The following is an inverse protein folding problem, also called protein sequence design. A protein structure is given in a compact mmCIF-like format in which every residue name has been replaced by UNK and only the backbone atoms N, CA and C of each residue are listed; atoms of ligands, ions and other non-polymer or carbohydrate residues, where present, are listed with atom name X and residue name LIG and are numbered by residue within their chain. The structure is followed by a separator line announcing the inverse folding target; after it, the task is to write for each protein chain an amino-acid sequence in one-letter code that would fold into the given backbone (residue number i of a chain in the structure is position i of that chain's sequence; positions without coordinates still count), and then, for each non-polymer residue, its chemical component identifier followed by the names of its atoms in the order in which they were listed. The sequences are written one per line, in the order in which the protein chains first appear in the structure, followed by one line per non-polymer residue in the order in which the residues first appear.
data_IF_267513298145
#
_entry.id   IF_267513298145
#
_cell.length_a   1.000
_cell.length_b   1.000
_cell.length_c   1.000
_cell.angle_alpha   90.00
_cell.angle_beta   90.00
_cell.angle_gamma   90.00
#
_symmetry.space_group_name_H-M   'P 1'
#
loop_
_entity.id
_entity.type
_entity.pdbx_description
1 polymer ?
#
# COMPACT_ATOMS: atom_id res chain seq x y z
N UNK A 1 8.47 31.21 6.64
CA UNK A 1 7.22 31.45 7.15
C UNK A 1 6.24 30.72 6.49
N UNK A 2 6.48 28.98 7.13
CA UNK A 2 6.07 27.57 6.94
C UNK A 2 4.56 27.37 7.92
N UNK A 3 4.59 27.79 8.37
CA UNK A 3 3.51 28.35 9.76
C UNK A 3 2.22 28.14 9.51
N UNK A 4 1.68 28.57 8.71
CA UNK A 4 0.11 28.84 8.08
C UNK A 4 -0.64 27.79 7.61
N UNK A 5 0.16 26.98 6.66
CA UNK A 5 -0.04 26.36 5.42
C UNK A 5 0.21 24.82 6.68
N UNK A 6 1.01 24.81 7.75
CA UNK A 6 1.53 23.88 8.29
C UNK A 6 -0.06 23.64 9.06
N UNK A 7 -0.10 24.62 9.66
CA UNK A 7 -1.30 24.34 10.46
C UNK A 7 -2.60 24.23 9.84
N UNK A 8 -2.92 24.70 8.84
CA UNK A 8 -3.99 24.12 7.79
C UNK A 8 -4.03 22.69 7.57
N UNK A 9 -2.89 22.29 7.37
CA UNK A 9 -2.75 20.99 6.78
C UNK A 9 -2.96 19.79 8.11
N UNK A 10 -2.67 20.31 9.17
CA UNK A 10 -3.02 19.36 10.12
C UNK A 10 -4.73 19.82 10.78
N UNK A 11 -4.78 21.18 10.97
CA UNK A 11 -6.22 21.71 11.87
C UNK A 11 -7.48 21.12 10.70
N UNK A 12 -7.15 21.23 9.31
CA UNK A 12 -8.10 20.71 8.52
C UNK A 12 -8.49 19.43 8.46
N UNK A 13 -7.61 18.07 8.99
CA UNK A 13 -7.58 16.62 8.79
C UNK A 13 -8.14 16.36 10.14
N UNK A 14 -7.88 16.91 10.98
CA UNK A 14 -8.51 16.80 12.45
C UNK A 14 -10.16 17.45 12.62
N UNK A 15 -10.29 18.35 12.22
CA UNK A 15 -11.24 18.77 12.50
C UNK A 15 -12.26 18.11 11.43
N UNK A 16 -11.89 17.58 10.26
CA UNK A 16 -13.34 16.86 9.31
C UNK A 16 -13.23 15.31 10.17
N UNK A 17 -11.94 14.70 10.74
CA UNK A 17 -12.23 13.75 11.36
C UNK A 17 -13.13 13.49 12.55
N UNK A 18 -13.17 14.33 13.57
CA UNK A 18 -13.89 14.61 14.92
C UNK A 18 -15.50 15.24 14.14
N UNK A 19 -15.40 16.07 13.16
CA UNK A 19 -16.65 16.04 12.70
C UNK A 19 -17.25 14.94 12.33
N UNK A 20 -16.94 13.89 11.51
CA UNK A 20 -17.27 12.38 10.73
C UNK A 20 -17.40 11.61 12.33
N UNK A 21 -16.56 12.12 13.69
CA UNK A 21 -16.75 10.74 14.48
C UNK A 21 -17.82 11.58 15.80
N UNK A 22 -18.49 12.60 15.14
CA UNK A 22 -19.66 13.33 15.93
C UNK A 22 -20.91 13.10 15.20
N UNK A 23 -21.00 13.24 13.60
CA UNK A 23 -22.04 12.46 13.11
C UNK A 23 -22.34 10.84 13.03
N UNK A 24 -21.06 10.35 13.11
CA UNK A 24 -21.63 8.78 13.37
C UNK A 24 -21.93 8.65 14.77
N UNK A 25 -21.52 9.50 15.91
CA UNK A 25 -22.05 9.23 17.73
C UNK A 25 -23.28 9.40 17.59
N UNK A 26 -24.28 10.49 16.35
CA UNK A 26 -25.33 10.95 16.37
C UNK A 26 -26.09 10.20 15.71
N UNK A 27 -25.54 9.66 14.72
CA UNK A 27 -26.36 8.84 13.43
C UNK A 27 -26.59 7.38 14.24
N UNK A 28 -25.63 6.82 15.31
CA UNK A 28 -25.71 5.47 15.95
C UNK A 28 -26.79 5.58 16.86
N UNK A 29 -26.80 6.31 17.35
CA UNK A 29 -28.12 6.50 18.69
C UNK A 29 -28.99 5.84 17.81
N UNK A 30 -29.58 7.10 16.47
CA UNK A 30 -30.99 7.02 15.91
C UNK A 30 -30.90 5.51 15.72
N UNK A 31 -29.73 4.74 15.48
CA UNK A 31 -29.94 3.06 14.51
C UNK A 31 -29.57 2.29 15.02
N UNK A 32 -29.84 2.23 16.66
CA UNK A 32 -29.61 1.44 17.84
C UNK A 32 -28.48 0.81 17.95
N UNK A 33 -27.67 1.22 17.19
CA UNK A 33 -26.10 0.95 17.49
C UNK A 33 -25.50 1.63 18.86
N UNK A 34 -24.22 0.75 19.18
CA UNK A 34 -23.27 1.86 20.67
C UNK A 34 -22.67 3.31 20.21
N UNK A 35 -22.84 4.37 19.48
CA UNK A 35 -22.68 5.09 19.67
C UNK A 35 -21.55 5.93 20.01
N UNK A 36 -20.91 5.11 21.41
CA UNK A 36 -19.50 5.79 21.90
C UNK A 36 -18.65 4.78 21.06
N UNK A 37 -19.37 3.51 20.84
CA UNK A 37 -18.56 2.35 20.47
C UNK A 37 -17.97 3.16 18.87
N UNK A 38 -18.90 2.93 18.45
CA UNK A 38 -18.64 3.28 16.68
C UNK A 38 -18.10 4.95 16.59
N UNK A 39 -18.60 5.79 17.33
CA UNK A 39 -17.80 7.17 17.13
C UNK A 39 -16.32 6.94 17.63
N UNK A 40 -15.81 6.46 18.74
CA UNK A 40 -14.23 5.62 19.04
C UNK A 40 -13.29 4.77 17.97
N UNK A 41 -14.58 3.78 17.17
CA UNK A 41 -13.77 3.03 15.76
C UNK A 41 -13.04 4.16 15.15
N UNK A 42 -14.39 5.00 14.62
CA UNK A 42 -14.18 5.89 13.24
C UNK A 42 -13.10 7.16 13.08
N UNK A 43 -13.45 7.85 14.88
CA UNK A 43 -12.44 8.88 15.28
C UNK A 43 -10.61 7.80 15.76
N UNK A 44 -10.70 6.84 15.82
CA UNK A 44 -9.70 6.54 16.79
C UNK A 44 -8.69 5.14 15.34
N UNK A 45 -9.01 4.84 14.54
CA UNK A 45 -8.48 4.12 13.59
C UNK A 45 -7.45 4.55 12.81
N UNK A 46 -8.08 5.87 12.41
CA UNK A 46 -6.84 7.21 11.79
C UNK A 46 -5.77 7.47 12.49
N UNK A 47 -5.80 7.62 13.86
CA UNK A 47 -4.85 7.83 15.24
C UNK A 47 -3.91 6.51 15.00
N UNK A 48 -4.61 5.77 15.25
CA UNK A 48 -3.79 4.75 14.99
C UNK A 48 -3.10 4.35 14.05
N UNK A 49 -3.81 4.16 12.43
CA UNK A 49 -2.79 4.60 11.20
C UNK A 49 -1.48 5.30 11.32
N UNK A 50 -2.12 6.41 11.91
CA UNK A 50 -1.03 7.49 12.04
C UNK A 50 0.40 6.88 12.89
N UNK A 51 -0.26 6.10 14.22
CA UNK A 51 0.93 5.98 15.42
C UNK A 51 2.25 4.70 14.27
N UNK A 52 1.19 3.69 14.03
CA UNK A 52 1.82 2.73 13.11
C UNK A 52 2.73 3.05 11.91
N UNK A 53 2.37 4.34 10.96
CA UNK A 53 3.51 4.82 9.87
C UNK A 53 4.16 5.76 10.79
N UNK A 54 4.41 6.18 11.78
CA UNK A 54 5.37 7.12 12.81
C UNK A 54 6.62 5.79 13.31
N UNK A 55 5.84 4.74 13.89
CA UNK A 55 6.82 3.44 14.67
C UNK A 55 7.23 2.73 13.08
N UNK A 56 6.92 2.62 11.86
CA UNK A 56 7.35 1.93 11.07
C UNK A 56 8.25 2.51 10.11
N UNK A 57 8.18 4.08 10.11
CA UNK A 57 8.83 4.92 9.80
C UNK A 57 10.17 5.22 10.52
N UNK A 58 9.95 4.97 11.84
CA UNK A 58 11.45 4.89 13.16
C UNK A 58 12.28 3.94 12.65
N UNK A 59 11.54 2.59 12.50
CA UNK A 59 12.52 1.59 11.72
C UNK A 59 13.21 1.73 10.13
N UNK A 60 12.54 2.77 9.64
CA UNK A 60 13.66 2.96 8.36
C UNK A 60 14.49 3.27 8.24
N UNK A 61 15.38 4.31 9.14
CA UNK A 61 16.60 4.44 9.30
C UNK A 61 17.66 3.22 9.50
N UNK A 62 17.78 2.15 8.54
CA UNK A 62 19.35 1.45 8.10
C UNK A 62 20.15 2.35 7.95
N UNK A 63 20.63 1.91 9.15
CA UNK A 63 22.44 2.23 9.22
C UNK A 63 23.11 1.17 8.83
N UNK A 64 24.06 0.79 7.78
CA UNK A 64 24.78 0.10 7.40
C UNK A 64 25.97 -0.55 8.61
N UNK A 65 26.85 0.75 8.79
CA UNK A 65 27.98 0.98 9.86
C UNK A 65 27.62 -0.18 11.25
N UNK A 66 26.34 -0.12 11.21
CA UNK A 66 25.91 -0.97 12.83
C UNK A 66 25.22 -2.02 12.38
N UNK A 67 25.06 -2.28 11.17
CA UNK A 67 24.51 -4.18 10.48
C UNK A 67 26.02 -4.92 10.67
N UNK A 68 25.59 -6.18 12.03
CA UNK A 68 26.11 -6.72 11.71
C UNK A 68 26.69 -8.14 10.97
N UNK A 69 25.44 -8.02 9.72
CA UNK A 69 25.48 -8.89 8.88
C UNK A 69 25.97 -8.13 7.61
N UNK A 70 26.17 -6.89 7.86
CA UNK A 70 26.36 -6.48 6.08
C UNK A 70 27.28 -7.19 5.38
N UNK A 71 28.55 -7.38 5.88
CA UNK A 71 29.70 -8.03 5.48
C UNK A 71 29.47 -9.91 5.35
N UNK A 72 28.53 -10.47 5.53
CA UNK A 72 28.32 -11.91 5.79
C UNK A 72 27.92 -11.90 4.31
N UNK A 73 28.23 -12.52 3.85
CA UNK A 73 27.74 -13.53 2.14
C UNK A 73 27.02 -14.51 2.82
N UNK A 74 25.80 -14.44 2.76
CA UNK A 74 24.86 -15.52 3.21
C UNK A 74 25.03 -17.04 2.81
N UNK A 75 25.01 -17.66 3.42
CA UNK A 75 25.39 -18.75 3.75
C UNK A 75 24.44 -19.54 2.61
N UNK A 76 24.51 -19.46 1.18
CA UNK A 76 23.70 -20.26 -0.08
C UNK A 76 23.06 -21.10 0.56
N UNK A 77 22.17 -22.17 1.38
CA UNK A 77 21.78 -23.43 1.52
C UNK A 77 22.10 -23.87 0.39
N UNK A 78 22.62 -25.23 0.41
CA UNK A 78 23.23 -26.05 -1.17
C UNK A 78 21.61 -26.24 -2.00
N UNK A 79 20.82 -26.72 -2.14
CA UNK A 79 19.96 -26.41 -2.59
C UNK A 79 19.60 -25.10 -3.68
N UNK A 80 20.14 -23.75 -3.02
CA UNK A 80 19.88 -22.16 -3.64
C UNK A 80 21.37 -21.84 -3.96
N UNK A 81 22.45 -22.35 -4.02
CA UNK A 81 23.99 -22.66 -4.63
C UNK A 81 23.86 -22.00 -6.14
N UNK A 82 22.78 -22.89 -6.77
CA UNK A 82 22.78 -22.54 -8.76
C UNK A 82 21.88 -21.68 -8.89
N UNK A 83 20.88 -20.99 -7.73
CA UNK A 83 20.38 -19.99 -7.92
C UNK A 83 21.01 -18.68 -8.86
N UNK A 84 20.83 -17.46 -9.53
CA UNK A 84 21.26 -16.37 -9.77
C UNK A 84 21.31 -15.37 -8.83
N UNK A 85 22.61 -15.63 -8.48
CA UNK A 85 22.53 -14.32 -7.32
C UNK A 85 21.92 -12.94 -7.95
N UNK A 86 20.70 -12.32 -7.65
CA UNK A 86 19.87 -11.45 -7.75
C UNK A 86 20.28 -10.35 -7.25
N UNK A 87 20.92 -9.43 -8.63
CA UNK A 87 21.27 -8.36 -8.74
C UNK A 87 20.97 -7.54 -7.60
N UNK A 88 19.47 -7.38 -7.41
CA UNK A 88 18.66 -6.71 -6.82
C UNK A 88 18.85 -6.79 -5.24
N UNK A 89 19.55 -8.00 -4.66
CA UNK A 89 19.97 -8.03 -3.34
C UNK A 89 21.42 -7.39 -2.75
N UNK A 90 22.10 -7.01 -3.82
CA UNK A 90 23.05 -6.55 -3.93
C UNK A 90 22.98 -4.62 -3.81
N UNK A 91 22.05 -4.43 -4.16
CA UNK A 91 20.81 -2.87 -4.56
C UNK A 91 20.23 -2.43 -4.13
N UNK A 92 20.18 -3.21 -2.69
CA UNK A 92 18.81 -2.30 -1.71
C UNK A 92 19.47 -0.69 -1.06
N UNK A 93 19.53 -0.09 -2.25
CA UNK A 93 20.25 1.27 -2.22
C UNK A 93 20.40 2.46 -3.11
N UNK A 94 19.50 2.16 -4.08
CA UNK A 94 18.82 2.87 -5.11
C UNK A 94 17.70 3.42 -5.25
N UNK A 95 17.15 4.23 -5.28
CA UNK A 95 15.59 4.62 -5.62
C UNK A 95 14.86 3.80 -6.27
N UNK A 96 13.65 3.12 -5.78
CA UNK A 96 12.19 2.63 -6.02
C UNK A 96 11.73 3.79 -7.29
N UNK A 97 11.76 3.24 -8.37
CA UNK A 97 11.45 3.56 -9.29
C UNK A 97 9.69 2.94 -9.47
N UNK A 98 8.60 3.98 -8.98
CA UNK A 98 7.37 3.22 -9.05
C UNK A 98 6.96 3.54 -10.35
N UNK A 99 6.79 2.75 -10.73
CA UNK A 99 5.96 1.83 -12.18
C UNK A 99 5.06 1.32 -12.03
N UNK A 100 3.89 1.86 -12.15
CA UNK A 100 2.71 1.38 -11.83
C UNK A 100 2.18 0.55 -12.86
N UNK A 101 2.07 -0.89 -12.62
CA UNK A 101 1.16 -2.09 -13.29
C UNK A 101 -0.54 -1.65 -13.22
N UNK A 102 -1.16 -0.56 -13.74
CA UNK A 102 -2.50 -0.57 -13.81
C UNK A 102 -2.96 -0.63 -15.64
N UNK A 103 -2.40 -1.85 -16.23
CA UNK A 103 -3.23 -2.31 -17.38
C UNK A 103 -3.12 -3.27 -17.72
N UNK A 104 -3.23 -4.33 -17.40
CA UNK A 104 -3.10 -5.82 -18.11
C UNK A 104 -4.63 -6.49 -17.44
N UNK A 105 -5.69 -5.95 -17.21
CA UNK A 105 -7.08 -6.44 -16.88
C UNK A 105 -7.58 -5.76 -18.24
N UNK A 106 -7.86 -5.43 -19.04
CA UNK A 106 -8.66 -4.55 -19.50
C UNK A 106 -8.97 -4.48 -21.35
N UNK A 107 -8.47 -5.75 -21.89
CA UNK A 107 -7.79 -5.90 -23.23
C UNK A 107 -8.34 -7.43 -23.58
N UNK A 108 -9.29 -8.32 -22.83
CA UNK A 108 -9.77 -9.34 -23.33
C UNK A 108 -11.08 -9.10 -24.15
N UNK A 109 -11.56 -7.96 -24.54
CA UNK A 109 -13.33 -8.14 -24.82
C UNK A 109 -13.47 -7.32 -26.17
N UNK A 110 -12.21 -7.35 -26.69
CA UNK A 110 -12.47 -6.84 -28.12
C UNK A 110 -11.62 -7.51 -29.17
N UNK A 111 -11.78 -8.97 -29.74
CA UNK A 111 -11.61 -9.23 -31.52
C UNK A 111 -11.53 -10.89 -31.52
N UNK A 112 -12.69 -11.17 -31.41
CA UNK A 112 -13.26 -12.29 -32.31
C UNK A 112 -14.70 -11.89 -32.87
N UNK A 113 -14.75 -11.61 -33.59
CA UNK A 113 -16.14 -11.09 -35.13
C UNK A 113 -15.75 -11.33 -35.91
N UNK A 114 -16.01 -12.51 -36.84
CA UNK A 114 -16.28 -12.57 -38.18
C UNK A 114 -15.63 -13.00 -39.01
N UNK A 115 -15.75 -14.39 -39.54
CA UNK A 115 -16.03 -15.11 -40.76
C UNK A 115 -15.49 -15.82 -41.96
N UNK A 116 -15.53 -16.99 -41.84
CA UNK A 116 -15.76 -17.79 -43.36
C UNK A 116 -14.65 -17.80 -44.26
N UNK A 117 -13.77 -19.19 -44.35
CA UNK A 117 -13.76 -19.80 -45.43
C UNK A 117 -14.41 -21.65 -46.04
N UNK A 118 -14.94 -21.05 -46.45
CA UNK A 118 -15.77 -22.61 -47.02
C UNK A 118 -14.64 -22.62 -48.01
N UNK A 119 -14.09 -24.47 -47.74
CA UNK A 119 -13.90 -24.98 -49.08
C UNK A 119 -13.99 -26.55 -48.77
N UNK A 120 -15.13 -27.24 -49.98
CA UNK A 120 -15.81 -28.38 -50.01
C UNK A 120 -15.09 -29.68 -50.60
N UNK A 121 -15.31 -30.72 -50.51
CA UNK A 121 -15.10 -32.03 -51.37
C UNK A 121 -14.23 -32.25 -51.15
N UNK A 122 -13.85 -33.82 -51.04
CA UNK A 122 -15.04 -34.66 -51.56
C UNK A 122 -14.15 -36.24 -51.35
N UNK A 123 -15.37 -37.51 -51.17
CA UNK A 123 -15.35 -38.83 -51.71
C UNK A 123 -15.05 -39.94 -50.48
#
# INVERSE_FOLDING_TARGET
MVTPLLVFLIAVPIGIQLLLAAFVHYDAGDIGMNARKWAAIVGGIPIAGLAIYLLARSEHFYDPADDPFREQTHEIHPSRRDEPADPAATQSGSGRRSDGDATASMARQADNGDAASDDGGGS
#
